data_IF_660209009448
#
_entry.id   IF_660209009448
#
_cell.length_a   1.000
_cell.length_b   1.000
_cell.length_c   1.000
_cell.angle_alpha   90.00
_cell.angle_beta   90.00
_cell.angle_gamma   90.00
#
_symmetry.space_group_name_H-M   'P 1'
#
loop_
_entity.id
_entity.type
_entity.pdbx_description
1 polymer ?
#
# COMPACT_ATOMS: atom_id res chain seq x y z
N UNK A 1 -27.63 -15.81 -30.33
CA UNK A 1 -26.38 -15.31 -30.53
C UNK A 1 -26.13 -13.82 -29.71
N UNK A 2 -26.97 -13.06 -30.11
CA UNK A 2 -26.43 -11.70 -29.82
C UNK A 2 -26.86 -11.29 -27.87
N UNK A 3 -27.12 -11.79 -27.50
CA UNK A 3 -27.13 -12.47 -26.15
C UNK A 3 -25.47 -13.06 -24.95
N UNK A 4 -25.03 -14.30 -26.28
CA UNK A 4 -23.96 -14.57 -25.86
C UNK A 4 -22.40 -13.93 -26.06
N UNK A 5 -22.44 -13.28 -27.31
CA UNK A 5 -21.92 -12.13 -27.20
C UNK A 5 -21.54 -10.96 -26.52
N UNK A 6 -22.51 -10.45 -25.87
CA UNK A 6 -22.61 -9.29 -24.90
C UNK A 6 -22.28 -9.87 -23.85
N UNK A 7 -22.28 -11.22 -23.02
CA UNK A 7 -22.37 -11.78 -21.97
C UNK A 7 -20.44 -12.30 -22.18
N UNK A 8 -20.12 -12.75 -23.31
CA UNK A 8 -18.47 -12.77 -23.63
C UNK A 8 -17.98 -11.98 -23.04
N UNK A 9 -18.68 -10.07 -23.73
CA UNK A 9 -17.83 -9.06 -23.74
C UNK A 9 -17.77 -8.59 -22.36
N UNK A 10 -18.30 -8.48 -21.89
CA UNK A 10 -19.13 -8.53 -20.37
C UNK A 10 -17.69 -9.09 -19.19
N UNK A 11 -17.96 -10.48 -19.59
CA UNK A 11 -16.27 -11.41 -19.24
C UNK A 11 -15.02 -10.70 -19.47
N UNK A 12 -14.92 -10.46 -20.31
CA UNK A 12 -14.20 -10.48 -20.72
C UNK A 12 -13.51 -8.89 -19.60
N UNK A 13 -14.25 -8.04 -19.66
CA UNK A 13 -14.01 -6.63 -19.41
C UNK A 13 -13.87 -6.59 -17.99
N UNK A 14 -14.63 -8.03 -17.15
CA UNK A 14 -14.04 -8.70 -15.60
C UNK A 14 -12.80 -8.87 -15.89
N UNK A 15 -12.36 -9.62 -16.46
CA UNK A 15 -11.13 -10.37 -16.55
C UNK A 15 -9.97 -9.19 -16.54
N UNK A 16 -10.13 -8.19 -17.20
CA UNK A 16 -9.39 -7.33 -17.86
C UNK A 16 -9.44 -6.19 -16.53
N UNK A 17 -10.68 -5.76 -15.87
CA UNK A 17 -10.73 -4.74 -15.16
C UNK A 17 -10.03 -5.37 -13.44
N UNK A 18 -10.39 -6.89 -13.40
CA UNK A 18 -9.71 -7.64 -12.28
C UNK A 18 -7.69 -8.23 -12.11
N UNK A 19 -7.36 -7.84 -13.51
CA UNK A 19 -6.17 -8.05 -14.24
C UNK A 19 -5.82 -6.50 -13.45
N UNK A 20 -5.88 -5.00 -14.30
CA UNK A 20 -5.58 -4.34 -13.80
C UNK A 20 -5.53 -3.87 -12.44
N UNK A 21 -6.50 -4.02 -11.53
CA UNK A 21 -6.44 -4.05 -10.17
C UNK A 21 -5.78 -4.38 -9.16
N UNK A 22 -5.43 -6.05 -9.88
CA UNK A 22 -4.05 -6.68 -8.96
C UNK A 22 -3.36 -5.84 -9.14
N UNK A 23 -2.48 -5.91 -10.76
CA UNK A 23 -1.64 -5.41 -11.52
C UNK A 23 -0.71 -3.70 -10.77
N UNK A 24 -2.42 -3.01 -10.64
CA UNK A 24 -2.09 -1.65 -10.06
C UNK A 24 -1.91 -1.71 -8.66
N UNK A 25 -2.25 -2.63 -7.59
CA UNK A 25 -2.25 -2.94 -6.40
C UNK A 25 -0.45 -3.49 -6.31
N UNK A 26 -0.37 -4.28 -6.64
CA UNK A 26 1.43 -4.66 -7.11
C UNK A 26 1.74 -3.88 -6.82
N UNK A 27 2.13 -2.79 -8.26
CA UNK A 27 2.98 -1.49 -8.47
C UNK A 27 2.55 -0.91 -6.88
N UNK A 28 1.69 -0.60 -6.43
CA UNK A 28 1.38 0.33 -5.03
C UNK A 28 2.05 0.05 -3.89
N UNK A 29 2.12 -1.80 -4.40
CA UNK A 29 2.43 -2.06 -2.43
C UNK A 29 3.78 -2.53 -2.79
N UNK A 30 4.39 -2.66 -3.80
CA UNK A 30 5.79 -2.68 -3.92
C UNK A 30 6.60 -1.56 -3.86
N UNK A 31 5.93 -0.25 -4.93
CA UNK A 31 7.01 0.79 -4.33
C UNK A 31 6.46 1.39 -3.15
N UNK A 32 5.76 1.29 -2.52
CA UNK A 32 5.71 1.72 -1.01
C UNK A 32 6.80 1.01 0.01
N UNK A 33 6.18 -0.38 -0.58
CA UNK A 33 7.12 -0.98 0.43
C UNK A 33 8.55 -0.89 0.59
N UNK A 34 9.39 -0.23 -0.42
CA UNK A 34 10.98 -0.12 -0.89
C UNK A 34 10.57 1.24 -0.59
N UNK A 35 9.86 2.83 -0.69
CA UNK A 35 10.08 3.57 -0.23
C UNK A 35 10.42 3.53 1.64
N UNK A 36 9.41 2.50 2.06
CA UNK A 36 9.38 2.09 3.73
C UNK A 36 10.88 1.86 4.29
N UNK A 37 11.17 0.61 2.86
CA UNK A 37 12.34 0.33 3.65
C UNK A 37 13.62 1.15 3.36
N UNK A 38 13.72 2.52 2.51
CA UNK A 38 14.88 3.09 2.19
C UNK A 38 14.78 4.17 3.72
N UNK A 39 13.76 4.36 4.23
CA UNK A 39 13.22 5.37 5.13
C UNK A 39 13.89 4.47 6.45
N UNK A 40 13.68 3.06 6.50
CA UNK A 40 14.82 2.22 7.81
C UNK A 40 15.98 2.25 7.62
N UNK A 41 16.77 2.52 6.23
CA UNK A 41 17.90 2.22 5.99
C UNK A 41 18.70 3.41 6.61
N UNK A 42 17.91 4.73 6.21
CA UNK A 42 18.30 6.26 6.38
C UNK A 42 18.30 6.32 8.27
N UNK A 43 17.17 5.90 8.69
CA UNK A 43 17.28 5.76 10.14
C UNK A 43 18.44 4.68 10.53
N UNK A 44 18.63 3.84 10.55
CA UNK A 44 20.41 2.87 10.61
C UNK A 44 21.02 3.75 10.27
N UNK A 45 21.04 4.84 9.66
CA UNK A 45 22.43 5.24 9.12
C UNK A 45 22.89 6.59 9.52
N UNK A 46 21.99 6.40 10.62
CA UNK A 46 21.65 7.96 11.54
C UNK A 46 21.44 9.18 10.40
N UNK A 47 20.56 9.07 9.11
CA UNK A 47 20.26 10.05 8.40
C UNK A 47 19.13 10.71 7.97
N UNK A 48 18.41 11.38 9.70
CA UNK A 48 17.49 11.56 9.83
C UNK A 48 16.66 12.18 8.88
N UNK A 49 17.25 13.22 8.42
CA UNK A 49 16.54 14.43 7.52
C UNK A 49 16.41 13.72 6.44
N UNK A 50 16.85 12.70 6.15
CA UNK A 50 17.02 12.27 4.52
C UNK A 50 15.59 11.44 4.16
N UNK A 51 15.41 10.48 6.17
CA UNK A 51 14.22 9.70 5.96
C UNK A 51 13.00 10.21 6.63
N UNK A 52 13.07 11.71 7.09
CA UNK A 52 11.92 12.66 7.44
C UNK A 52 11.69 13.40 5.76
N UNK A 53 12.28 13.44 5.26
CA UNK A 53 11.92 13.72 3.48
C UNK A 53 11.16 12.92 2.92
N UNK A 54 11.13 11.42 2.67
CA UNK A 54 10.89 10.40 2.62
C UNK A 54 9.96 9.97 2.96
N UNK A 55 9.42 10.17 4.32
CA UNK A 55 8.11 9.99 4.95
C UNK A 55 6.76 11.04 4.09
N UNK A 56 7.51 12.24 3.68
CA UNK A 56 6.32 13.44 3.30
C UNK A 56 6.17 12.41 1.47
N UNK A 57 6.94 11.85 1.15
CA UNK A 57 6.95 10.94 -0.22
C UNK A 57 5.80 9.67 0.17
N UNK A 58 5.92 9.19 1.26
CA UNK A 58 4.85 8.18 1.49
C UNK A 58 3.77 8.46 1.72
N UNK A 59 3.75 9.81 2.37
CA UNK A 59 1.70 10.10 2.97
C UNK A 59 1.39 10.43 1.69
N UNK A 60 2.41 11.49 0.65
CA UNK A 60 1.78 11.34 -0.84
C UNK A 60 0.91 10.53 -1.97
N UNK A 61 2.25 9.66 -1.82
CA UNK A 61 1.73 8.20 -2.12
C UNK A 61 0.85 7.51 -1.70
N UNK A 62 0.55 7.33 -0.57
CA UNK A 62 -0.43 6.84 0.25
C UNK A 62 -2.02 7.59 -0.52
N UNK A 63 -1.71 8.69 -0.10
CA UNK A 63 -2.63 9.47 -0.16
C UNK A 63 -3.68 9.52 -1.81
N UNK A 64 -2.46 9.44 -2.43
CA UNK A 64 -3.39 9.14 -3.99
C UNK A 64 -3.62 7.63 -4.55
N UNK A 65 -3.23 6.70 -3.94
CA UNK A 65 -2.73 5.58 -4.27
C UNK A 65 -4.25 5.09 -3.04
N UNK A 66 -4.31 5.06 -2.13
CA UNK A 66 -5.67 5.34 -1.00
C UNK A 66 -6.97 5.15 -1.66
N UNK A 67 -7.64 6.36 -2.58
CA UNK A 67 -8.77 7.28 -3.11
C UNK A 67 -8.94 6.15 -4.37
N UNK A 68 -7.66 5.11 -5.04
CA UNK A 68 -7.92 4.25 -6.05
C UNK A 68 -8.07 2.82 -5.56
N UNK A 69 -7.40 2.36 -4.50
CA UNK A 69 -7.42 1.33 -4.01
C UNK A 69 -8.85 0.78 -2.77
N UNK A 70 -9.59 2.04 -2.68
CA UNK A 70 -11.18 2.01 -1.67
C UNK A 70 -11.93 1.16 -2.69
N UNK A 71 -11.89 1.40 -4.01
CA UNK A 71 -12.70 0.65 -5.15
C UNK A 71 -12.53 -0.58 -4.92
N UNK A 72 -11.63 -1.40 -4.10
CA UNK A 72 -11.34 -3.00 -4.76
C UNK A 72 -10.57 -3.38 -3.81
N UNK A 73 -10.24 -2.85 -2.78
CA UNK A 73 -9.81 -3.17 -0.94
C UNK A 73 -10.61 -2.98 0.10
N UNK A 74 -10.54 -3.77 0.84
CA UNK A 74 -11.42 -3.51 2.49
C UNK A 74 -10.91 -2.43 2.97
N UNK A 75 -12.15 -1.11 2.98
CA UNK A 75 -11.94 -0.15 3.78
C UNK A 75 -10.71 -0.44 4.79
N UNK A 76 -11.39 -0.90 5.66
CA UNK A 76 -10.70 -1.29 7.13
C UNK A 76 -9.40 -1.74 7.18
N UNK A 77 -8.64 -1.88 6.09
CA UNK A 77 -7.54 -2.25 6.32
C UNK A 77 -6.63 -0.85 5.72
N UNK A 78 -7.07 0.11 4.97
CA UNK A 78 -7.11 1.23 4.55
C UNK A 78 -6.90 2.23 4.98
N UNK A 79 -8.07 2.27 6.21
CA UNK A 79 -8.16 3.16 7.46
C UNK A 79 -6.84 3.07 8.55
N UNK A 80 -7.02 1.62 9.00
CA UNK A 80 -5.59 1.34 9.48
C UNK A 80 -4.63 1.81 9.33
N UNK A 81 -3.98 1.64 8.06
CA UNK A 81 -2.65 2.21 7.50
C UNK A 81 -2.65 3.85 7.48
N UNK A 82 -4.06 4.32 7.01
CA UNK A 82 -4.01 6.14 7.45
C UNK A 82 -3.72 6.44 8.47
N UNK A 83 -4.21 5.63 9.32
CA UNK A 83 -3.85 5.95 10.78
C UNK A 83 -2.30 6.02 11.00
N UNK A 84 -1.62 5.01 10.64
CA UNK A 84 -0.44 4.92 10.88
C UNK A 84 -0.01 6.01 10.19
N UNK A 85 -0.18 5.88 8.59
CA UNK A 85 0.91 6.76 8.33
C UNK A 85 1.10 8.34 8.44
N UNK A 86 -0.05 9.18 8.95
CA UNK A 86 -1.09 10.34 9.42
C UNK A 86 0.32 10.89 10.48
N UNK A 87 0.77 9.86 11.46
CA UNK A 87 1.52 10.12 12.44
C UNK A 87 3.06 9.84 12.03
N UNK A 88 3.40 9.45 11.24
CA UNK A 88 4.65 8.99 10.82
C UNK A 88 5.57 10.57 10.34
N UNK A 89 4.94 11.87 10.08
CA UNK A 89 5.95 12.85 10.14
C UNK A 89 5.95 13.21 11.44
N UNK A 90 4.81 13.51 12.15
CA UNK A 90 5.38 13.80 13.60
C UNK A 90 6.25 13.09 14.33
N UNK A 91 6.22 11.54 14.60
CA UNK A 91 7.36 10.98 14.60
C UNK A 91 8.62 11.31 14.32
N UNK A 92 8.73 11.64 12.40
CA UNK A 92 10.25 11.96 12.10
C UNK A 92 10.40 13.08 12.85
N UNK A 93 9.95 13.95 12.92
CA UNK A 93 10.31 15.11 13.76
C UNK A 93 10.63 15.82 15.08
N UNK A 94 9.73 15.03 15.67
CA UNK A 94 9.47 14.98 16.84
C UNK A 94 9.35 13.81 18.34
N UNK A 95 9.16 12.86 17.79
CA UNK A 95 9.43 11.35 18.60
C UNK A 95 10.81 10.96 18.59
N UNK A 96 10.60 9.73 19.04
CA UNK A 96 11.72 8.88 19.68
C UNK A 96 12.12 8.16 18.03
N UNK A 97 13.51 8.55 17.55
CA UNK A 97 13.70 7.44 16.49
C UNK A 97 13.50 5.94 16.02
N UNK A 98 13.75 5.31 17.43
CA UNK A 98 13.17 3.92 17.75
C UNK A 98 11.45 3.85 17.49
N UNK A 99 10.63 4.50 18.25
CA UNK A 99 9.32 4.86 17.79
C UNK A 99 8.99 4.84 16.56
N UNK A 100 9.70 5.88 15.86
CA UNK A 100 9.49 6.36 14.46
C UNK A 100 9.85 4.91 13.46
N UNK A 101 11.00 4.53 13.84
CA UNK A 101 11.73 3.26 12.89
C UNK A 101 10.49 2.13 13.07
N UNK A 102 10.26 2.03 14.36
CA UNK A 102 8.98 0.70 15.10
C UNK A 102 8.13 0.91 13.90
N UNK A 103 6.91 2.58 13.89
CA UNK A 103 5.78 2.36 13.26
C UNK A 103 6.36 2.77 11.52
N UNK A 104 7.18 2.80 10.97
CA UNK A 104 7.71 2.62 9.49
C UNK A 104 7.56 1.01 9.03
N UNK A 105 8.31 0.15 10.30
CA UNK A 105 8.21 -1.35 9.43
C UNK A 105 6.84 -1.27 9.72
N UNK A 106 6.33 -1.54 11.12
CA UNK A 106 4.83 -1.17 11.06
C UNK A 106 4.19 -1.51 9.69
N UNK A 107 3.84 -0.02 9.39
CA UNK A 107 3.38 0.34 8.28
C UNK A 107 3.74 -0.73 7.10
N UNK A 108 5.24 -0.87 6.83
CA UNK A 108 5.92 -1.71 5.64
C UNK A 108 4.67 -3.21 5.52
N UNK A 109 5.05 -4.26 6.92
CA UNK A 109 4.40 -4.94 7.24
C UNK A 109 2.76 -4.83 6.49
N UNK A 110 1.90 -4.27 7.38
CA UNK A 110 0.85 -4.07 6.88
C UNK A 110 0.60 -3.88 5.29
N UNK A 111 1.31 -2.45 4.76
CA UNK A 111 0.91 -2.93 3.03
C UNK A 111 1.20 -3.76 2.40
N UNK A 112 2.65 -4.60 3.13
CA UNK A 112 2.71 -6.03 2.73
C UNK A 112 1.81 -6.95 2.76
N UNK A 113 0.95 -7.23 3.28
CA UNK A 113 -0.37 -7.76 3.95
C UNK A 113 -1.60 -7.40 2.82
N UNK A 114 -1.96 -6.30 2.92
CA UNK A 114 -3.06 -6.00 1.71
C UNK A 114 -2.53 -7.10 0.50
N UNK A 115 -1.43 -6.58 -0.14
CA UNK A 115 -1.11 -7.87 -1.21
C UNK A 115 -0.84 -9.00 -1.18
N UNK A 116 -0.76 -9.47 -0.04
CA UNK A 116 -1.01 -11.35 0.57
C UNK A 116 -2.45 -11.25 0.17
N UNK A 117 -3.32 -11.05 1.31
CA UNK A 117 -4.49 -10.57 1.36
C UNK A 117 -5.14 -10.91 -0.16
N UNK A 118 -5.26 -10.10 -0.89
CA UNK A 118 -5.86 -9.75 -2.41
C UNK A 118 -5.29 -10.75 -3.44
N UNK A 119 -4.03 -11.36 -3.45
CA UNK A 119 -3.89 -12.44 -3.94
C UNK A 119 -4.62 -13.12 -4.18
N UNK A 120 -4.88 -13.92 -5.63
CA UNK A 120 -5.61 -15.68 -5.41
C UNK A 120 -4.45 -16.81 -4.71
N UNK A 121 -4.72 -16.92 -3.81
CA UNK A 121 -3.70 -18.05 -3.26
C UNK A 121 -4.78 -19.26 -2.55
N UNK A 122 -4.13 -20.35 -2.36
CA UNK A 122 -4.94 -21.24 -1.97
C UNK A 122 -5.11 -20.76 -0.37
N UNK A 123 -4.20 -20.28 0.43
CA UNK A 123 -4.85 -19.58 0.73
C UNK A 123 -5.92 -18.60 1.53
N UNK A 124 -6.08 -17.92 0.70
CA UNK A 124 -7.14 -16.59 0.63
C UNK A 124 -8.03 -17.38 -0.34
N UNK A 125 -8.79 -18.39 -0.71
CA UNK A 125 -9.94 -19.07 -1.41
C UNK A 125 -10.65 -20.16 -0.51
N UNK A 126 -9.45 -20.74 0.51
CA UNK A 126 -9.79 -22.13 0.78
C UNK A 126 -9.48 -22.00 2.31
#
# INVERSE_FOLDING_TARGET
MKRVGVAVVVFALLIALSGLSLWHLHTVTQDMTETLSQIKEYINNNEIGQAQSLTDQVIHQWHVNEKVMTRYVHHHQLDEITGIIARLPSLAQYGDISEFAAEVEHTRVLIAHIWDSEIPSPKNIF
#
